data_IF_172303354181
#
_entry.id   IF_172303354181
#
_cell.length_a   1.000
_cell.length_b   1.000
_cell.length_c   1.000
_cell.angle_alpha   90.00
_cell.angle_beta   90.00
_cell.angle_gamma   90.00
#
_symmetry.space_group_name_H-M   'P 1'
#
loop_
_entity.id
_entity.type
_entity.pdbx_description
1 polymer ?
#
# COMPACT_ATOMS: atom_id res chain seq x y z
N UNK A 1 4.19 -8.25 -63.20
CA UNK A 1 4.21 -9.77 -63.97
C UNK A 1 5.36 -10.33 -63.18
N UNK A 2 5.29 -12.09 -62.92
CA UNK A 2 5.87 -12.82 -62.42
C UNK A 2 5.92 -13.53 -60.89
N UNK A 3 5.06 -13.92 -60.30
CA UNK A 3 4.45 -15.36 -59.37
C UNK A 3 5.83 -15.98 -59.07
N UNK A 4 5.70 -16.56 -57.74
CA UNK A 4 4.68 -17.25 -57.00
C UNK A 4 5.62 -17.44 -55.93
N UNK A 5 4.50 -17.63 -54.76
CA UNK A 5 4.24 -19.20 -53.99
C UNK A 5 5.66 -19.70 -53.87
N UNK A 6 5.53 -20.82 -52.70
CA UNK A 6 4.89 -21.26 -52.19
C UNK A 6 5.37 -21.29 -50.12
N UNK A 7 4.47 -21.88 -48.99
CA UNK A 7 4.09 -22.50 -48.11
C UNK A 7 4.94 -23.68 -47.92
N UNK A 8 4.96 -24.67 -46.99
CA UNK A 8 4.51 -24.64 -45.27
C UNK A 8 5.38 -25.36 -44.35
N UNK A 9 4.80 -24.76 -43.26
CA UNK A 9 4.61 -26.29 -42.04
C UNK A 9 6.04 -27.00 -41.44
N UNK A 10 6.51 -27.59 -40.39
CA UNK A 10 6.60 -28.28 -39.44
C UNK A 10 5.93 -28.62 -38.25
N UNK A 11 5.48 -29.55 -38.03
CA UNK A 11 4.69 -30.06 -36.83
C UNK A 11 5.61 -31.08 -36.16
N UNK A 12 5.28 -30.84 -34.69
CA UNK A 12 5.94 -32.21 -34.26
C UNK A 12 6.58 -32.22 -32.72
N UNK A 13 6.44 -32.47 -31.86
CA UNK A 13 7.47 -33.15 -30.71
C UNK A 13 6.31 -33.42 -29.79
N UNK A 14 5.73 -34.81 -29.13
CA UNK A 14 5.51 -34.98 -28.10
C UNK A 14 6.16 -36.31 -27.74
N UNK A 15 6.24 -37.03 -26.12
CA UNK A 15 6.98 -37.64 -25.14
C UNK A 15 8.33 -36.86 -24.91
N UNK A 16 8.46 -37.57 -23.40
CA UNK A 16 7.62 -38.38 -22.54
C UNK A 16 8.20 -38.11 -20.86
N UNK A 17 7.29 -38.56 -20.14
CA UNK A 17 7.54 -39.29 -18.66
C UNK A 17 8.52 -39.46 -18.06
N UNK A 18 8.93 -39.37 -17.04
CA UNK A 18 9.44 -40.08 -15.96
C UNK A 18 9.10 -39.55 -14.33
N UNK A 19 8.84 -40.33 -14.02
CA UNK A 19 8.70 -40.75 -12.45
C UNK A 19 9.64 -40.50 -11.47
N UNK A 20 9.19 -40.20 -10.10
CA UNK A 20 9.70 -40.44 -8.91
C UNK A 20 9.17 -39.93 -7.75
N UNK A 21 8.04 -40.27 -6.92
CA UNK A 21 8.35 -41.01 -5.61
C UNK A 21 9.09 -40.34 -4.24
N UNK A 22 8.29 -40.24 -3.25
CA UNK A 22 9.51 -39.93 -1.65
C UNK A 22 8.50 -38.55 -1.13
N UNK A 23 8.15 -38.86 0.02
CA UNK A 23 7.90 -40.06 1.38
C UNK A 23 7.15 -39.34 2.28
N UNK A 24 5.84 -39.91 3.04
CA UNK A 24 5.26 -39.50 4.31
C UNK A 24 6.46 -39.30 5.27
N UNK A 25 6.24 -38.06 6.12
CA UNK A 25 6.48 -38.06 7.62
C UNK A 25 5.14 -37.56 8.24
N UNK A 26 4.64 -38.07 9.21
CA UNK A 26 3.65 -37.90 10.36
C UNK A 26 4.33 -36.76 11.41
N UNK A 27 3.44 -36.02 11.70
CA UNK A 27 4.31 -34.75 12.96
C UNK A 27 2.63 -34.33 13.34
N UNK A 28 1.83 -35.66 14.57
CA UNK A 28 0.96 -35.07 15.43
C UNK A 28 1.79 -34.03 16.64
N UNK A 29 1.17 -32.55 17.25
CA UNK A 29 0.67 -32.55 18.26
C UNK A 29 0.04 -31.35 18.50
N UNK A 30 -1.10 -30.80 19.68
CA UNK A 30 -1.00 -30.07 20.17
C UNK A 30 -2.54 -29.57 19.34
N UNK A 31 -3.60 -29.50 19.60
CA UNK A 31 -4.84 -28.37 19.73
C UNK A 31 -4.65 -27.76 21.04
N UNK A 32 -4.14 -26.52 21.30
CA UNK A 32 -4.82 -25.48 21.74
C UNK A 32 -5.89 -24.63 21.31
N UNK A 33 -7.32 -25.38 21.82
CA UNK A 33 -8.50 -24.58 21.46
C UNK A 33 -8.36 -23.31 22.12
N UNK A 34 -7.68 -22.00 21.62
CA UNK A 34 -7.94 -21.08 22.25
C UNK A 34 -8.93 -20.27 21.43
N UNK A 35 -10.20 -20.07 22.24
CA UNK A 35 -11.47 -19.10 22.33
C UNK A 35 -11.14 -18.26 21.16
N UNK A 36 -11.97 -18.61 19.86
CA UNK A 36 -12.09 -17.45 18.94
C UNK A 36 -13.26 -16.51 19.53
N UNK A 37 -12.28 -15.21 19.43
CA UNK A 37 -13.49 -14.09 19.52
C UNK A 37 -14.52 -13.96 18.24
N UNK A 38 -15.87 -13.87 19.16
CA UNK A 38 -16.66 -14.13 17.98
C UNK A 38 -16.90 -13.42 16.65
N UNK A 39 -16.66 -14.00 15.83
CA UNK A 39 -16.77 -13.57 14.63
C UNK A 39 -18.19 -12.67 14.26
N UNK A 40 -17.85 -11.18 13.79
CA UNK A 40 -18.64 -10.78 13.23
C UNK A 40 -18.84 -10.24 12.18
N UNK A 41 -19.75 -11.33 10.79
CA UNK A 41 -19.68 -11.17 9.47
C UNK A 41 -20.06 -9.68 9.14
N UNK A 42 -19.42 -9.28 8.21
CA UNK A 42 -19.74 -7.92 7.91
C UNK A 42 -21.12 -8.28 7.15
N UNK A 43 -21.98 -7.89 8.41
CA UNK A 43 -23.28 -7.59 7.32
C UNK A 43 -23.40 -6.70 6.12
N UNK A 44 -23.44 -7.36 5.21
CA UNK A 44 -23.90 -6.27 4.12
C UNK A 44 -25.23 -6.10 4.55
N UNK A 45 -25.97 -4.68 4.42
CA UNK A 45 -26.73 -4.55 4.62
C UNK A 45 -28.27 -4.59 3.28
N UNK A 46 -29.36 -4.23 3.37
CA UNK A 46 -30.47 -4.79 1.96
C UNK A 46 -29.81 -4.25 1.08
N UNK A 47 -29.27 -4.12 0.30
CA UNK A 47 -28.70 -4.05 -1.33
C UNK A 47 -29.59 -5.01 -1.77
N UNK A 48 -30.32 -4.09 -2.80
CA UNK A 48 -31.31 -5.60 -4.11
C UNK A 48 -30.30 -6.86 -4.29
N UNK A 49 -31.20 -7.45 -4.23
CA UNK A 49 -31.22 -8.88 -5.21
C UNK A 49 -30.13 -8.89 -6.28
N UNK A 50 -29.11 -8.95 -6.44
CA UNK A 50 -28.24 -8.52 -7.27
C UNK A 50 -27.69 -9.60 -7.21
N UNK A 51 -28.20 -11.15 -6.78
CA UNK A 51 -27.21 -11.93 -6.78
C UNK A 51 -27.44 -12.83 -8.41
N UNK A 52 -25.92 -13.22 -8.57
CA UNK A 52 -26.01 -13.69 -9.90
C UNK A 52 -26.08 -15.25 -9.25
N UNK A 53 -26.53 -16.02 -9.83
CA UNK A 53 -26.74 -17.50 -9.76
C UNK A 53 -25.41 -18.47 -10.57
N UNK A 54 -24.27 -18.14 -9.82
CA UNK A 54 -23.22 -18.96 -10.27
C UNK A 54 -22.18 -18.93 -9.21
N UNK A 55 -21.50 -19.96 -8.07
CA UNK A 55 -20.95 -19.84 -7.21
C UNK A 55 -21.10 -18.60 -6.32
N UNK A 56 -21.45 -19.56 -4.82
CA UNK A 56 -21.51 -18.74 -3.69
C UNK A 56 -20.07 -17.81 -3.33
N UNK A 57 -20.15 -16.73 -3.42
CA UNK A 57 -19.21 -16.05 -3.33
C UNK A 57 -19.70 -15.23 -1.77
N UNK A 58 -19.02 -15.86 -0.54
CA UNK A 58 -18.64 -15.70 0.77
C UNK A 58 -17.95 -13.84 0.87
N UNK A 59 -18.80 -13.10 1.54
CA UNK A 59 -17.78 -12.06 1.53
C UNK A 59 -17.07 -11.71 2.66
N UNK A 60 -15.48 -11.42 2.12
CA UNK A 60 -14.64 -11.84 3.18
C UNK A 60 -14.76 -11.11 4.96
N UNK A 61 -14.16 -11.52 5.53
CA UNK A 61 -13.99 -11.10 7.15
C UNK A 61 -13.25 -9.99 7.30
N UNK A 62 -13.22 -9.21 8.30
CA UNK A 62 -12.45 -7.45 8.24
C UNK A 62 -10.92 -7.84 8.09
N UNK A 63 -10.70 -9.36 9.07
CA UNK A 63 -9.60 -9.86 9.04
C UNK A 63 -8.66 -10.45 7.51
N UNK A 64 -9.83 -10.85 6.50
CA UNK A 64 -9.34 -10.92 5.14
C UNK A 64 -9.06 -9.88 4.32
N UNK A 65 -10.13 -8.25 4.35
CA UNK A 65 -9.76 -7.02 4.33
C UNK A 65 -8.43 -6.66 4.68
N UNK A 66 -8.17 -6.77 5.81
CA UNK A 66 -6.88 -6.01 6.67
C UNK A 66 -5.52 -6.51 5.61
N UNK A 67 -5.58 -8.28 5.77
CA UNK A 67 -4.52 -8.48 5.28
C UNK A 67 -4.80 -8.58 3.57
N UNK A 68 -5.39 -8.32 3.04
CA UNK A 68 -5.94 -7.67 1.71
C UNK A 68 -5.35 -6.52 1.61
N UNK A 69 -5.41 -5.64 2.25
CA UNK A 69 -5.06 -4.09 1.91
C UNK A 69 -3.54 -4.40 2.53
N UNK A 70 -3.16 -4.90 3.22
CA UNK A 70 -1.57 -5.15 3.38
C UNK A 70 -0.47 -6.13 2.32
N UNK A 71 -1.69 -7.08 1.63
CA UNK A 71 -0.99 -7.92 0.22
C UNK A 71 -0.70 -6.53 -0.73
N UNK A 72 -1.94 -5.82 -0.75
CA UNK A 72 -2.27 -4.24 -1.89
C UNK A 72 -0.68 -3.18 -1.90
N UNK A 73 -0.78 -2.48 -0.49
CA UNK A 73 0.01 -1.89 0.24
C UNK A 73 1.32 -2.44 -0.05
N UNK A 74 1.87 -4.04 0.02
CA UNK A 74 3.38 -4.62 -0.53
C UNK A 74 3.39 -4.32 -1.79
N UNK A 75 2.33 -5.31 -2.76
CA UNK A 75 2.29 -5.18 -4.05
C UNK A 75 3.00 -3.34 -4.93
N UNK A 76 2.28 -2.59 -4.23
CA UNK A 76 2.19 -0.76 -4.94
C UNK A 76 3.60 -0.44 -4.34
N UNK A 77 4.15 -1.66 -2.86
CA UNK A 77 5.91 -0.72 -2.67
C UNK A 77 6.57 -1.01 -3.39
N UNK A 78 6.45 -2.07 -4.24
CA UNK A 78 8.00 -2.42 -5.43
C UNK A 78 8.16 -1.34 -6.34
N UNK A 79 9.66 -1.71 -6.09
CA UNK A 79 10.55 -0.46 -7.01
C UNK A 79 9.99 -0.12 -8.37
N UNK A 80 9.52 -1.44 -9.08
CA UNK A 80 9.47 -1.73 -10.14
C UNK A 80 8.14 -1.30 -10.53
N UNK A 81 7.28 -1.65 -9.99
CA UNK A 81 5.99 -0.69 -9.57
C UNK A 81 5.88 0.74 -9.63
N UNK A 82 6.76 1.27 -9.31
CA UNK A 82 6.85 2.39 -8.62
C UNK A 82 7.41 3.16 -9.89
N UNK A 83 8.35 2.70 -10.37
CA UNK A 83 9.80 3.03 -11.44
C UNK A 83 8.55 2.78 -13.10
N UNK A 84 7.74 2.08 -13.63
CA UNK A 84 7.08 1.73 -14.14
C UNK A 84 5.57 3.18 -14.11
N UNK A 85 4.95 3.22 -13.02
CA UNK A 85 4.01 4.45 -12.87
C UNK A 85 5.06 5.64 -12.81
N UNK A 86 5.86 6.20 -12.70
CA UNK A 86 6.81 7.26 -12.85
C UNK A 86 6.73 7.16 -14.29
N UNK A 87 7.12 6.36 -15.34
CA UNK A 87 7.91 6.40 -16.75
C UNK A 87 5.82 6.51 -17.61
N UNK A 88 5.12 6.36 -16.78
CA UNK A 88 3.44 6.82 -17.49
C UNK A 88 3.58 8.19 -18.09
N UNK A 89 3.01 8.43 -19.40
CA UNK A 89 2.80 9.57 -19.44
C UNK A 89 1.30 9.68 -18.92
N UNK A 90 1.31 11.70 -19.16
CA UNK A 90 -0.07 12.11 -18.40
C UNK A 90 -0.87 12.09 -19.37
N UNK A 91 -2.16 12.60 -18.34
CA UNK A 91 -3.50 12.53 -19.53
C UNK A 91 -4.15 11.24 -19.15
N UNK A 92 -4.90 11.02 -20.68
CA UNK A 92 -6.05 10.30 -20.24
C UNK A 92 -5.22 8.74 -20.82
N UNK A 93 -4.55 8.69 -21.83
CA UNK A 93 -3.46 7.26 -22.12
C UNK A 93 -2.29 6.89 -21.17
N UNK A 94 -2.16 8.00 -20.48
CA UNK A 94 -1.62 7.78 -19.15
C UNK A 94 -2.33 6.74 -17.84
N UNK A 95 -3.24 7.36 -17.72
CA UNK A 95 -4.19 6.81 -16.58
C UNK A 95 -5.01 5.56 -16.83
N UNK A 96 -5.29 5.34 -18.37
CA UNK A 96 -5.82 3.99 -18.68
C UNK A 96 -4.53 3.05 -18.37
N UNK A 97 -2.83 3.16 -18.98
CA UNK A 97 -2.02 2.77 -18.50
C UNK A 97 -2.19 2.20 -17.19
N UNK A 98 -1.88 2.78 -16.10
CA UNK A 98 -1.88 3.07 -14.69
C UNK A 98 -3.12 2.24 -14.37
N UNK A 99 -4.31 2.33 -14.99
CA UNK A 99 -5.64 1.29 -14.63
C UNK A 99 -5.06 0.21 -14.64
N UNK A 100 -4.52 -0.19 -15.66
CA UNK A 100 -4.33 -1.82 -16.44
C UNK A 100 -3.26 -2.56 -15.13
N UNK A 101 -2.03 -1.30 -15.33
CA UNK A 101 -0.85 -1.86 -14.29
C UNK A 101 -1.42 -1.83 -12.89
N UNK A 102 -2.26 -1.52 -12.69
CA UNK A 102 -2.99 -1.64 -11.27
C UNK A 102 -3.66 -2.70 -11.08
N UNK A 103 -4.22 -3.26 -12.18
CA UNK A 103 -5.32 -3.97 -11.95
C UNK A 103 -4.44 -6.02 -12.39
N UNK A 104 -3.50 -5.69 -13.11
CA UNK A 104 -2.23 -6.72 -13.14
C UNK A 104 -1.84 -7.00 -11.81
N UNK A 105 -1.39 -6.23 -10.78
CA UNK A 105 -1.19 -6.61 -9.26
C UNK A 105 -2.51 -6.57 -8.50
N UNK A 106 -3.37 -6.26 -9.33
CA UNK A 106 -4.91 -6.44 -8.22
C UNK A 106 -5.53 -8.08 -8.37
N UNK A 107 -4.99 -8.13 -9.76
CA UNK A 107 -5.83 -9.95 -10.15
C UNK A 107 -5.50 -10.70 -9.32
N UNK A 108 -4.23 -11.40 -9.02
CA UNK A 108 -3.36 -12.54 -8.06
C UNK A 108 -4.10 -12.23 -6.71
N UNK A 109 -4.02 -10.63 -6.31
CA UNK A 109 -4.54 -10.71 -4.96
C UNK A 109 -5.86 -10.84 -4.44
N UNK A 110 -7.09 -10.71 -5.17
CA UNK A 110 -8.10 -10.34 -5.30
C UNK A 110 -8.42 -12.53 -6.08
N UNK A 111 -7.74 -13.14 -6.37
CA UNK A 111 -7.93 -14.57 -5.77
C UNK A 111 -8.04 -15.53 -4.40
N UNK A 112 -6.86 -14.52 -3.94
CA UNK A 112 -6.86 -15.36 -2.40
C UNK A 112 -7.59 -15.23 -1.78
N UNK A 113 -8.40 -13.91 -1.76
CA UNK A 113 -9.27 -13.47 -0.46
C UNK A 113 -10.78 -13.88 -1.10
N UNK A 114 -10.99 -14.51 -2.20
CA UNK A 114 -12.26 -15.04 -2.66
C UNK A 114 -12.81 -14.04 -3.59
N UNK A 115 -12.43 -13.06 -3.90
CA UNK A 115 -12.69 -12.12 -4.75
C UNK A 115 -12.63 -12.77 -6.26
N UNK A 116 -14.01 -12.43 -7.06
CA UNK A 116 -13.51 -12.75 -8.81
C UNK A 116 -12.22 -11.70 -8.94
N UNK A 117 -11.83 -12.59 -9.99
CA UNK A 117 -10.35 -11.84 -11.04
C UNK A 117 -11.13 -11.76 -11.87
N UNK A 118 -12.07 -10.31 -11.89
CA UNK A 118 -12.95 -9.50 -13.12
C UNK A 118 -13.02 -7.92 -12.63
N UNK A 119 -13.55 -7.48 -13.64
CA UNK A 119 -13.91 -6.17 -13.18
C UNK A 119 -14.95 -5.98 -12.30
N UNK A 120 -16.17 -7.00 -12.02
CA UNK A 120 -17.03 -7.22 -11.04
C UNK A 120 -16.48 -7.25 -9.66
N UNK A 121 -15.21 -8.33 -9.46
CA UNK A 121 -14.88 -8.28 -8.50
C UNK A 121 -14.05 -7.28 -8.05
N UNK A 122 -13.54 -6.33 -9.06
CA UNK A 122 -13.05 -5.43 -8.48
C UNK A 122 -13.73 -3.89 -7.42
N UNK A 123 -15.37 -3.93 -8.54
CA UNK A 123 -16.29 -3.31 -8.05
C UNK A 123 -16.54 -3.77 -6.56
N UNK A 124 -16.70 -5.02 -6.19
CA UNK A 124 -17.05 -5.93 -5.11
C UNK A 124 -16.30 -5.39 -3.95
N UNK A 125 -14.63 -5.72 -4.30
CA UNK A 125 -13.43 -5.23 -3.26
C UNK A 125 -13.88 -3.85 -3.15
N UNK A 126 -14.28 -2.79 -4.15
CA UNK A 126 -14.55 -1.20 -3.39
C UNK A 126 -15.36 -1.28 -2.60
N UNK A 127 -16.71 -1.72 -3.01
CA UNK A 127 -17.70 -1.99 -1.65
C UNK A 127 -17.77 -2.54 -0.63
N UNK A 128 -17.20 -3.81 -0.50
CA UNK A 128 -16.55 -3.75 0.81
C UNK A 128 -15.80 -2.57 1.76
N UNK A 129 -15.03 -2.54 1.06
CA UNK A 129 -14.20 -1.11 1.68
C UNK A 129 -14.78 0.22 1.88
N UNK A 130 -15.82 0.13 1.15
CA UNK A 130 -16.42 1.85 1.33
C UNK A 130 -17.74 1.51 2.72
N UNK A 131 -17.97 0.45 2.87
CA UNK A 131 -19.10 0.12 3.88
C UNK A 131 -18.89 0.90 4.67
N UNK A 132 -19.96 1.59 5.65
CA UNK A 132 -19.95 2.37 6.79
C UNK A 132 -18.83 1.70 8.14
N UNK A 133 -19.02 0.40 8.04
CA UNK A 133 -18.31 -0.14 9.09
C UNK A 133 -16.72 -0.24 8.88
N UNK A 134 -16.25 -0.60 7.99
CA UNK A 134 -14.56 -0.79 7.05
C UNK A 134 -14.26 0.91 7.31
N UNK A 135 -15.29 2.05 6.96
CA UNK A 135 -14.72 3.44 7.34
C UNK A 135 -14.29 3.69 8.73
N UNK A 136 -15.38 2.74 9.08
CA UNK A 136 -15.05 3.57 10.83
C UNK A 136 -14.22 3.17 11.83
N UNK A 137 -13.37 1.67 11.07
CA UNK A 137 -12.20 1.60 11.26
C UNK A 137 -10.98 2.06 10.61
N UNK A 138 -10.14 2.13 12.26
CA UNK A 138 -8.90 3.08 12.09
C UNK A 138 -7.77 2.94 11.12
N UNK A 139 -7.73 1.08 11.63
CA UNK A 139 -6.61 0.07 10.70
C UNK A 139 -6.73 0.22 9.18
N UNK A 140 -7.90 -0.04 8.70
CA UNK A 140 -8.51 -0.02 7.53
C UNK A 140 -8.29 1.25 7.01
N UNK A 141 -8.66 2.35 7.40
CA UNK A 141 -8.43 3.44 7.31
C UNK A 141 -7.27 4.00 6.84
N UNK A 142 -6.34 3.85 7.61
CA UNK A 142 -5.15 3.79 7.60
C UNK A 142 -3.96 3.11 6.49
N UNK A 143 -4.17 1.94 6.30
CA UNK A 143 -4.21 0.98 5.50
C UNK A 143 -4.61 1.50 3.88
N UNK A 144 -5.79 2.03 3.67
CA UNK A 144 -6.29 2.66 2.70
C UNK A 144 -6.16 3.58 2.07
N UNK A 145 -5.12 5.16 3.28
CA UNK A 145 -4.68 6.08 3.03
C UNK A 145 -2.86 5.72 2.51
N UNK A 146 -2.38 4.93 3.00
CA UNK A 146 -1.19 4.75 3.13
C UNK A 146 -1.09 4.03 1.28
N UNK A 147 -1.95 3.16 0.89
CA UNK A 147 -2.01 2.19 -0.37
C UNK A 147 -2.34 3.96 -1.41
N UNK A 148 -3.68 4.21 -0.74
CA UNK A 148 -3.78 5.62 -1.84
C UNK A 148 -2.36 6.47 -1.95
N UNK A 149 -2.00 6.88 -0.53
CA UNK A 149 -0.47 7.68 -1.23
C UNK A 149 0.45 6.94 -1.78
N UNK A 150 0.89 5.72 -2.05
CA UNK A 150 1.75 4.85 -3.01
C UNK A 150 1.12 4.90 -4.15
N UNK A 151 -0.23 5.13 -4.77
CA UNK A 151 -0.51 5.18 -6.55
C UNK A 151 -0.73 6.45 -6.58
N UNK A 152 -0.61 7.66 -5.43
CA UNK A 152 -0.93 8.86 -5.83
C UNK A 152 0.38 9.50 -6.69
N UNK A 153 0.60 10.19 -7.90
CA UNK A 153 1.84 10.21 -8.67
C UNK A 153 3.14 10.91 -7.91
N UNK A 154 4.14 10.23 -8.22
CA UNK A 154 5.31 10.95 -7.53
C UNK A 154 5.80 11.89 -7.01
N UNK A 155 5.10 12.88 -8.12
CA UNK A 155 5.46 14.19 -7.75
C UNK A 155 4.53 15.15 -6.90
N UNK A 156 3.10 14.60 -6.54
CA UNK A 156 2.13 14.78 -5.16
C UNK A 156 2.94 13.80 -3.80
N UNK A 157 3.31 12.47 -4.20
CA UNK A 157 3.84 12.20 -2.67
C UNK A 157 5.12 12.56 -2.35
N UNK A 158 5.80 13.52 -3.47
CA UNK A 158 6.71 14.06 -2.44
C UNK A 158 6.65 15.50 -2.09
N UNK A 159 5.57 16.29 -2.58
CA UNK A 159 4.52 17.47 -1.91
C UNK A 159 3.94 16.87 -1.01
N UNK A 160 3.59 16.32 -0.51
CA UNK A 160 2.56 15.56 0.72
C UNK A 160 3.41 14.73 1.77
N UNK A 161 4.81 14.69 1.10
CA UNK A 161 5.83 14.60 2.47
C UNK A 161 6.89 15.31 2.72
N UNK A 162 6.89 16.86 2.21
CA UNK A 162 7.25 17.67 2.33
C UNK A 162 6.59 18.52 3.99
N UNK A 163 4.85 18.23 3.03
CA UNK A 163 3.77 19.31 3.61
C UNK A 163 3.58 18.23 5.35
N UNK A 164 3.81 16.86 5.47
CA UNK A 164 3.56 16.33 6.59
C UNK A 164 5.29 16.21 7.62
N UNK A 165 6.44 16.63 6.47
CA UNK A 165 7.31 17.02 7.50
C UNK A 165 7.86 18.92 8.32
N UNK A 166 7.15 19.69 7.44
CA UNK A 166 6.46 21.19 7.16
C UNK A 166 5.47 20.74 8.79
N UNK A 167 4.57 20.27 9.00
CA UNK A 167 3.53 19.83 9.61
C UNK A 167 4.33 19.40 11.43
N UNK A 168 5.09 18.61 10.70
CA UNK A 168 5.42 17.98 12.32
C UNK A 168 6.87 18.86 12.55
N UNK A 169 7.43 19.44 11.89
CA UNK A 169 8.54 20.78 12.51
C UNK A 169 7.91 21.59 13.45
N UNK A 170 6.72 21.81 12.86
CA UNK A 170 5.82 23.21 13.56
C UNK A 170 5.09 22.43 14.21
N UNK A 171 4.61 21.34 14.67
CA UNK A 171 3.87 20.98 15.88
C UNK A 171 5.51 20.72 16.70
N UNK A 172 6.64 20.10 16.66
CA UNK A 172 7.58 20.09 17.25
C UNK A 172 8.21 21.68 17.78
N UNK A 173 7.84 22.43 17.10
CA UNK A 173 8.36 24.22 17.69
C UNK A 173 6.96 24.55 18.27
N UNK A 174 5.76 24.04 18.02
CA UNK A 174 5.15 24.66 19.01
C UNK A 174 4.75 23.71 20.09
N UNK A 175 5.10 23.03 20.69
CA UNK A 175 5.44 21.79 21.83
C UNK A 175 6.44 22.29 22.09
N UNK A 176 7.17 23.26 21.78
CA UNK A 176 8.45 23.87 22.71
C UNK A 176 7.97 24.63 24.02
N UNK A 177 8.12 24.07 25.49
CA UNK A 177 7.36 24.39 26.57
C UNK A 177 7.80 25.94 26.91
N UNK A 178 6.78 27.30 27.43
CA UNK A 178 7.57 28.32 27.71
C UNK A 178 8.74 27.81 28.50
N UNK A 179 8.95 27.22 29.50
CA UNK A 179 10.56 27.02 29.72
C UNK A 179 11.68 26.96 29.05
N UNK A 180 11.61 26.39 28.15
CA UNK A 180 12.81 26.15 26.93
C UNK A 180 12.89 26.97 26.46
N UNK A 181 12.14 27.93 26.21
CA UNK A 181 12.23 28.91 25.03
C UNK A 181 13.08 30.11 26.22
N UNK A 182 12.50 30.11 27.61
CA UNK A 182 13.05 30.95 28.06
C UNK A 182 14.55 30.26 28.75
N UNK A 183 15.07 29.45 28.68
CA UNK A 183 16.46 28.39 28.74
C UNK A 183 17.25 28.58 27.36
N UNK A 184 16.81 28.50 26.45
CA UNK A 184 17.42 28.87 24.67
C UNK A 184 17.48 30.65 24.94
N UNK A 185 16.74 31.45 25.70
CA UNK A 185 17.23 32.79 25.54
C UNK A 185 18.06 33.35 26.61
N UNK A 186 18.14 32.65 27.50
CA UNK A 186 19.25 32.83 28.65
C UNK A 186 20.55 32.31 28.21
N UNK A 187 21.19 31.14 27.26
CA UNK A 187 22.11 30.53 26.70
C UNK A 187 22.46 31.49 25.53
N UNK A 188 21.54 32.70 24.51
CA UNK A 188 21.65 32.71 24.03
C UNK A 188 22.73 34.39 24.41
N UNK A 189 21.88 35.02 25.69
CA UNK A 189 22.40 36.15 26.35
C UNK A 189 24.23 35.81 27.06
N UNK A 190 23.96 34.49 27.51
CA UNK A 190 25.32 33.68 27.82
C UNK A 190 26.61 34.13 26.82
N UNK A 191 25.97 33.42 25.80
CA UNK A 191 27.21 33.48 24.70
C UNK A 191 27.43 34.79 24.11
N UNK A 192 26.11 35.43 24.34
CA UNK A 192 26.88 37.45 23.42
C UNK A 192 27.99 37.49 24.39
N UNK A 193 27.37 37.48 26.19
CA UNK A 193 28.28 38.17 27.13
C UNK A 193 29.97 37.73 27.13
N UNK A 194 29.79 36.24 26.35
CA UNK A 194 31.42 35.71 26.26
C UNK A 194 32.01 36.38 25.31
N UNK A 195 31.13 36.78 23.77
CA UNK A 195 31.70 37.17 23.09
C UNK A 195 32.11 38.85 23.29
N UNK A 196 31.45 39.33 24.04
CA UNK A 196 31.52 40.78 24.24
C UNK A 196 32.94 40.84 25.03
N UNK A 197 33.04 40.19 26.22
CA UNK A 197 34.22 39.64 26.91
C UNK A 197 35.64 39.69 26.27
N UNK A 198 35.59 38.23 25.39
CA UNK A 198 36.75 38.15 24.31
C UNK A 198 37.20 39.04 23.33
N UNK A 199 35.90 39.92 22.83
CA UNK A 199 36.52 40.98 21.87
C UNK A 199 36.87 42.35 22.79
N UNK A 200 36.71 42.59 24.16
CA UNK A 200 37.27 43.56 24.65
C UNK A 200 38.16 43.37 25.66
N UNK A 201 38.62 42.14 25.77
CA UNK A 201 40.33 41.46 26.43
C UNK A 201 41.09 41.42 24.78
N UNK A 202 40.59 41.54 23.76
CA UNK A 202 41.29 41.45 22.11
C UNK A 202 41.65 42.41 22.26
N UNK A 203 40.72 43.76 22.07
CA UNK A 203 40.90 45.16 22.32
C UNK A 203 42.26 45.96 23.13
N UNK A 204 42.43 45.09 23.87
CA UNK A 204 43.55 45.74 25.04
C UNK A 204 45.22 45.55 24.85
N UNK A 205 45.31 44.47 23.82
CA UNK A 205 46.80 43.85 23.73
C UNK A 205 46.91 44.50 22.20
N UNK A 206 46.34 44.82 21.53
CA UNK A 206 47.14 45.70 20.72
C UNK A 206 47.34 47.11 20.43
#
# INVERSE_FOLDING_TARGET
PVVAESSPAAEGSPAAAAEAQVVEAAGEDTAAVAEQPERIPCQLGPMGNWFVESHSWVPPTREDLVDMLKDFKAAYSTEEFQLECRTLPQGKAGNQAKQDLLWSLQRPIFGRYNFPQTKEGQQLCGECLAMPETKSDPELAELQQDIFTLLLDPKLQDKLKKEKEAKLAAEAKAKETPEEIRRRQMEKERKEEQLKEMTKKGAVGA
#
